data_IF_607495479407
#
_entry.id   IF_607495479407
#
_cell.length_a   1.000
_cell.length_b   1.000
_cell.length_c   1.000
_cell.angle_alpha   90.00
_cell.angle_beta   90.00
_cell.angle_gamma   90.00
#
_symmetry.space_group_name_H-M   'P 1'
#
loop_
_entity.id
_entity.type
_entity.pdbx_description
1 polymer ?
#
# COMPACT_ATOMS: atom_id res chain seq x y z
N UNK A 1 -8.92 -18.53 0.21
CA UNK A 1 -8.78 -19.74 -0.22
C UNK A 1 -9.99 -20.68 -0.90
N UNK A 2 -10.66 -20.97 -0.42
CA UNK A 2 -11.66 -21.60 -1.42
C UNK A 2 -11.89 -21.09 -2.89
N UNK A 3 -11.70 -19.92 -2.99
CA UNK A 3 -12.28 -19.19 -3.85
C UNK A 3 -11.16 -19.66 -5.07
N UNK A 4 -9.93 -19.85 -4.78
CA UNK A 4 -8.65 -20.21 -5.45
C UNK A 4 -8.76 -21.82 -6.14
N UNK A 5 -9.49 -22.46 -5.53
CA UNK A 5 -9.65 -23.21 -6.05
C UNK A 5 -10.63 -23.97 -6.49
N UNK A 6 -12.02 -22.50 -6.79
CA UNK A 6 -13.54 -22.92 -7.24
C UNK A 6 -12.68 -22.06 -8.51
N UNK A 7 -11.88 -21.23 -8.72
CA UNK A 7 -11.60 -20.79 -9.97
C UNK A 7 -10.63 -21.54 -10.71
N UNK A 8 -9.79 -21.93 -10.25
CA UNK A 8 -8.94 -23.09 -11.00
C UNK A 8 -9.78 -24.27 -11.85
N UNK A 9 -11.01 -24.80 -10.77
CA UNK A 9 -11.39 -26.23 -11.08
C UNK A 9 -12.52 -25.82 -12.09
N UNK A 10 -13.10 -24.63 -11.55
CA UNK A 10 -14.14 -24.07 -13.03
C UNK A 10 -14.01 -23.12 -13.81
N UNK A 11 -13.11 -22.09 -13.86
CA UNK A 11 -12.38 -21.12 -15.12
C UNK A 11 -11.36 -21.56 -15.72
N UNK A 12 -10.48 -22.50 -14.75
CA UNK A 12 -8.96 -22.95 -15.60
C UNK A 12 -7.64 -22.13 -14.69
N UNK A 13 -6.77 -23.02 -15.20
CA UNK A 13 -4.97 -22.20 -14.53
C UNK A 13 -4.75 -21.32 -14.57
N UNK A 14 -5.10 -20.25 -15.75
CA UNK A 14 -5.04 -19.36 -15.57
C UNK A 14 -5.77 -17.70 -14.97
N UNK A 15 -7.01 -18.58 -14.35
CA UNK A 15 -7.81 -17.40 -13.43
C UNK A 15 -7.82 -17.64 -11.95
N UNK A 16 -7.45 -16.74 -11.68
CA UNK A 16 -6.89 -16.47 -9.86
C UNK A 16 -7.90 -15.31 -9.64
N UNK A 17 -8.54 -15.76 -8.51
CA UNK A 17 -9.24 -14.67 -7.61
C UNK A 17 -8.99 -13.01 -7.76
N UNK A 18 -7.63 -12.82 -7.26
CA UNK A 18 -7.03 -12.10 -7.56
C UNK A 18 -5.86 -11.88 -7.84
N UNK A 19 -4.80 -10.75 -8.35
CA UNK A 19 -3.80 -10.72 -8.72
C UNK A 19 -3.06 -9.45 -7.77
N UNK A 20 -2.12 -9.43 -7.11
CA UNK A 20 -1.12 -8.63 -6.24
C UNK A 20 0.33 -8.87 -6.31
N UNK A 21 0.91 -7.44 -7.07
CA UNK A 21 2.23 -6.79 -6.66
C UNK A 21 2.86 -7.05 -5.81
N UNK A 22 4.03 -7.57 -4.70
CA UNK A 22 5.04 -7.53 -3.75
C UNK A 22 4.61 -6.59 -3.09
N UNK A 23 4.12 -5.63 -3.16
CA UNK A 23 3.43 -4.58 -2.03
C UNK A 23 2.45 -4.55 -1.34
N UNK A 24 1.34 -5.29 -2.34
CA UNK A 24 0.39 -5.37 -1.84
C UNK A 24 -0.13 -6.98 -1.26
N UNK A 25 0.99 -7.61 -1.09
CA UNK A 25 1.08 -8.54 -0.63
C UNK A 25 1.74 -8.62 0.54
N UNK A 26 2.52 -7.65 0.61
CA UNK A 26 3.15 -6.98 2.05
C UNK A 26 2.03 -6.79 2.85
N UNK A 27 1.42 -5.39 2.59
CA UNK A 27 0.19 -5.18 3.16
C UNK A 27 -0.73 -5.91 3.71
N UNK A 28 -1.00 -7.01 2.75
CA UNK A 28 -2.34 -8.00 2.99
C UNK A 28 -2.27 -8.89 4.36
N UNK A 29 -0.37 -9.61 4.16
CA UNK A 29 0.14 -10.24 4.97
C UNK A 29 0.18 -9.32 6.68
N UNK A 30 0.26 -8.01 6.47
CA UNK A 30 0.87 -7.44 7.76
C UNK A 30 -0.78 -7.13 8.35
N UNK A 31 -2.19 -7.19 7.28
CA UNK A 31 -3.38 -7.07 7.77
C UNK A 31 -3.85 -8.21 8.81
N UNK A 32 -3.44 -8.97 8.09
CA UNK A 32 -3.28 -10.68 8.62
C UNK A 32 -2.94 -11.28 9.96
N UNK A 33 -1.56 -10.57 10.17
CA UNK A 33 -0.31 -10.89 11.14
C UNK A 33 -0.78 -9.46 12.13
N UNK A 34 -1.81 -8.62 12.09
CA UNK A 34 -2.18 -7.10 12.85
C UNK A 34 -3.62 -7.94 13.60
N UNK A 35 -4.31 -8.18 12.63
CA UNK A 35 -5.57 -9.03 13.13
C UNK A 35 -5.44 -10.60 13.79
N UNK A 36 -4.38 -11.54 13.77
CA UNK A 36 -3.88 -12.30 14.78
C UNK A 36 -3.15 -12.02 16.00
N UNK A 37 -2.84 -11.14 16.00
CA UNK A 37 -1.54 -10.83 17.22
C UNK A 37 -1.92 -9.43 17.98
N UNK A 38 -3.05 -8.85 17.20
CA UNK A 38 -2.85 -7.15 17.56
C UNK A 38 -1.55 -7.01 17.82
N UNK A 39 -0.56 -6.45 17.27
CA UNK A 39 0.86 -5.96 17.65
C UNK A 39 1.01 -5.20 15.99
N UNK A 40 1.70 -3.64 15.87
CA UNK A 40 2.30 -3.49 14.84
C UNK A 40 3.56 -4.11 14.07
N UNK A 41 4.11 -3.82 13.16
CA UNK A 41 4.71 -4.94 12.41
C UNK A 41 6.32 -4.73 12.44
N UNK A 42 6.64 -3.50 12.84
CA UNK A 42 7.82 -1.99 13.18
C UNK A 42 7.82 -1.44 14.81
N UNK A 43 8.72 -2.13 15.53
CA UNK A 43 8.94 -1.10 16.53
C UNK A 43 9.88 0.22 16.32
N UNK A 44 9.29 0.97 16.11
CA UNK A 44 10.62 2.45 16.23
C UNK A 44 10.92 2.75 16.93
N UNK A 45 11.18 2.67 17.81
CA UNK A 45 11.94 2.68 19.36
C UNK A 45 13.22 1.41 19.08
N UNK A 46 12.80 0.48 19.22
CA UNK A 46 13.80 -0.60 18.78
C UNK A 46 14.58 -0.50 17.47
N UNK A 47 13.74 0.22 16.67
CA UNK A 47 14.22 0.24 14.75
C UNK A 47 14.10 -1.25 14.58
N UNK A 48 13.61 -1.71 15.05
CA UNK A 48 13.74 -3.41 14.27
C UNK A 48 12.05 -3.75 13.81
N UNK A 49 12.06 -4.66 13.47
CA UNK A 49 10.32 -5.26 13.50
C UNK A 49 10.26 -6.00 14.72
N UNK A 50 8.64 -6.09 14.98
CA UNK A 50 8.33 -6.30 15.91
C UNK A 50 8.57 -8.28 16.02
N UNK A 51 7.79 -8.56 14.72
CA UNK A 51 7.34 -10.13 14.66
C UNK A 51 8.72 -10.86 15.32
N UNK A 52 8.52 -11.70 15.68
CA UNK A 52 9.24 -12.89 16.54
C UNK A 52 9.39 -14.00 14.93
N UNK A 53 9.92 -14.73 15.28
CA UNK A 53 10.27 -15.76 14.00
C UNK A 53 9.76 -16.44 14.02
N UNK A 54 9.05 -17.31 15.17
CA UNK A 54 7.54 -18.03 14.38
C UNK A 54 6.60 -17.24 14.16
N UNK A 55 6.32 -15.69 14.50
CA UNK A 55 5.54 -14.76 13.32
C UNK A 55 6.18 -14.32 12.26
N UNK A 56 6.83 -14.51 11.67
CA UNK A 56 7.52 -14.58 10.57
C UNK A 56 7.51 -15.88 9.53
N UNK A 57 7.35 -16.85 10.37
CA UNK A 57 6.88 -17.80 9.37
C UNK A 57 5.41 -18.21 9.47
N UNK A 58 4.59 -18.05 10.55
CA UNK A 58 3.22 -17.48 9.98
C UNK A 58 2.90 -16.50 9.18
N UNK A 59 4.01 -15.24 8.72
CA UNK A 59 3.69 -14.45 7.76
C UNK A 59 3.57 -15.10 6.10
N UNK A 60 5.26 -15.85 6.48
CA UNK A 60 5.50 -16.64 4.99
C UNK A 60 5.01 -17.37 4.74
N UNK A 61 4.02 -18.14 5.83
CA UNK A 61 3.30 -19.47 5.73
C UNK A 61 1.84 -18.75 4.74
N UNK A 62 1.71 -17.95 5.28
CA UNK A 62 0.44 -17.35 4.59
C UNK A 62 0.41 -16.76 3.30
N UNK A 63 1.72 -16.32 2.87
CA UNK A 63 2.07 -16.07 1.41
C UNK A 63 2.02 -17.73 0.81
N UNK A 64 2.43 -18.59 1.08
CA UNK A 64 2.67 -19.92 0.71
C UNK A 64 1.34 -20.18 0.43
N UNK A 65 0.48 -20.33 1.32
CA UNK A 65 -1.01 -20.53 1.30
C UNK A 65 -1.97 -20.20 0.59
N UNK A 66 -1.97 -18.84 0.10
CA UNK A 66 -2.21 -18.05 -0.44
C UNK A 66 -2.13 -18.42 -2.45
N UNK A 67 -0.25 -18.80 -2.64
CA UNK A 67 0.16 -19.68 -3.70
C UNK A 67 -0.56 -21.15 -3.83
N UNK A 68 -0.25 -22.16 -2.76
CA UNK A 68 -0.71 -23.03 -3.07
C UNK A 68 -2.02 -23.34 -3.00
N UNK A 69 -3.01 -22.61 -2.89
CA UNK A 69 -4.41 -22.55 -2.86
C UNK A 69 -4.86 -21.68 -4.42
N UNK A 70 -4.24 -21.36 -5.04
CA UNK A 70 -4.46 -20.65 -6.23
C UNK A 70 -5.36 -19.50 -6.08
N UNK A 71 -5.29 -18.63 -4.93
CA UNK A 71 -5.59 -17.12 -4.71
C UNK A 71 -4.91 -16.46 -6.07
N UNK A 72 -3.69 -16.19 -5.77
CA UNK A 72 -2.96 -15.43 -6.90
C UNK A 72 -1.59 -16.27 -7.47
N UNK A 73 -1.78 -15.43 -8.53
CA UNK A 73 -0.42 -16.29 -9.13
C UNK A 73 1.11 -15.90 -8.03
N UNK A 74 1.98 -17.04 -8.55
CA UNK A 74 3.04 -16.60 -7.99
C UNK A 74 3.80 -15.86 -8.69
N UNK A 75 5.13 -15.53 -8.09
CA UNK A 75 6.07 -14.55 -8.81
C UNK A 75 6.42 -15.13 -10.46
N UNK A 76 6.72 -16.31 -10.20
CA UNK A 76 7.45 -16.85 -11.76
C UNK A 76 6.00 -16.54 -12.83
N UNK A 77 4.86 -16.78 -12.59
CA UNK A 77 4.16 -16.96 -13.72
C UNK A 77 3.60 -15.62 -13.82
N UNK A 78 3.59 -14.67 -12.64
CA UNK A 78 3.72 -13.13 -12.78
C UNK A 78 4.67 -12.68 -13.92
N UNK A 79 6.24 -13.31 -13.74
CA UNK A 79 7.37 -12.55 -14.39
C UNK A 79 7.11 -12.85 -16.16
N UNK A 80 6.62 -14.27 -16.16
CA UNK A 80 6.19 -14.68 -17.61
C UNK A 80 5.45 -13.74 -18.89
N UNK A 81 4.48 -12.28 -17.87
CA UNK A 81 4.05 -11.14 -18.52
C UNK A 81 4.93 -10.54 -18.94
N UNK A 82 6.36 -10.25 -18.70
CA UNK A 82 7.10 -9.37 -18.47
C UNK A 82 6.81 -8.68 -18.16
N UNK A 83 7.08 -6.99 -17.88
CA UNK A 83 7.54 -6.07 -17.32
C UNK A 83 6.60 -4.70 -18.02
N UNK A 84 5.49 -4.94 -17.11
CA UNK A 84 4.47 -3.62 -17.64
C UNK A 84 3.53 -3.72 -16.23
N UNK A 85 3.01 -2.68 -16.15
CA UNK A 85 1.90 -2.24 -15.01
C UNK A 85 1.12 -3.74 -14.79
N UNK A 86 0.71 -3.38 -13.61
CA UNK A 86 -0.05 -4.56 -13.62
C UNK A 86 -1.79 -4.42 -14.02
N UNK A 87 -1.93 -3.30 -14.16
CA UNK A 87 -3.48 -3.31 -14.69
C UNK A 87 -3.43 -2.69 -16.32
N UNK A 88 -2.27 -3.14 -16.77
CA UNK A 88 -2.07 -3.04 -18.65
C UNK A 88 -1.69 -4.29 -19.13
N UNK A 89 -1.42 -5.16 -18.41
CA UNK A 89 -1.36 -6.91 -18.66
C UNK A 89 -2.79 -7.46 -19.07
N UNK A 90 -2.48 -8.54 -20.28
CA UNK A 90 -3.55 -9.11 -20.76
C UNK A 90 -4.56 -9.94 -19.95
N UNK A 91 -4.14 -10.71 -19.03
CA UNK A 91 -5.04 -11.48 -18.14
C UNK A 91 -5.50 -10.66 -17.02
N UNK A 92 -5.47 -9.41 -16.99
CA UNK A 92 -5.75 -8.37 -16.07
C UNK A 92 -6.96 -7.39 -16.86
N UNK A 93 -6.79 -6.97 -18.25
CA UNK A 93 -7.40 -6.37 -18.92
C UNK A 93 -8.58 -7.51 -19.57
N UNK A 94 -8.59 -8.75 -19.77
CA UNK A 94 -9.41 -10.02 -20.28
C UNK A 94 -10.40 -10.55 -18.72
N UNK A 95 -10.10 -10.10 -17.81
CA UNK A 95 -10.57 -10.92 -16.16
C UNK A 95 -10.26 -11.83 -15.53
N UNK A 96 -9.29 -12.26 -16.24
CA UNK A 96 -8.97 -14.06 -15.96
C UNK A 96 -8.38 -13.39 -14.46
N UNK A 97 -7.28 -12.28 -14.07
CA UNK A 97 -7.01 -12.12 -12.84
C UNK A 97 -8.31 -11.15 -12.24
N UNK A 98 -9.64 -12.07 -11.61
CA UNK A 98 -10.20 -11.67 -10.95
C UNK A 98 -10.20 -10.56 -9.72
N UNK A 99 -9.40 -9.43 -9.64
CA UNK A 99 -10.02 -8.53 -8.63
C UNK A 99 -8.23 -8.38 -8.08
N UNK A 100 -8.05 -6.91 -7.21
CA UNK A 100 -6.83 -6.35 -6.43
C UNK A 100 -7.07 -6.18 -5.31
N UNK A 101 -5.80 -6.25 -4.48
CA UNK A 101 -5.97 -5.40 -2.98
C UNK A 101 -5.21 -4.21 -3.13
N UNK A 102 -6.44 -3.08 -3.42
CA UNK A 102 -5.63 -1.94 -3.92
C UNK A 102 -6.19 -0.24 -3.32
N UNK A 103 -5.32 0.45 -3.20
CA UNK A 103 -5.78 1.80 -2.77
C UNK A 103 -6.99 2.80 -3.74
N UNK A 104 -7.95 3.02 -2.41
CA UNK A 104 -9.24 3.39 -2.87
C UNK A 104 -8.40 4.51 -3.95
N UNK A 105 -7.87 5.44 -3.38
CA UNK A 105 -7.71 6.78 -3.95
C UNK A 105 -6.74 6.55 -5.80
N UNK A 106 -6.62 5.42 -6.17
CA UNK A 106 -6.32 5.44 -7.47
C UNK A 106 -6.68 4.36 -8.59
N UNK A 107 -7.83 4.07 -7.91
CA UNK A 107 -8.71 2.29 -8.14
C UNK A 107 -9.05 2.38 -10.11
N UNK A 108 -9.16 3.76 -10.27
CA UNK A 108 -9.69 4.00 -11.72
C UNK A 108 -8.82 3.75 -12.70
N UNK A 109 -7.59 3.65 -12.50
CA UNK A 109 -6.36 3.41 -13.27
C UNK A 109 -6.48 1.49 -13.58
N UNK A 110 -6.91 1.19 -12.73
CA UNK A 110 -7.19 -0.14 -12.93
C UNK A 110 -8.49 -0.76 -13.55
N UNK A 111 -10.12 0.28 -13.38
CA UNK A 111 -11.26 0.10 -13.86
C UNK A 111 -11.33 0.13 -15.12
N UNK A 112 -10.53 1.25 -15.57
CA UNK A 112 -10.58 1.83 -17.05
C UNK A 112 -9.73 1.27 -17.98
N UNK A 113 -8.92 0.21 -17.79
CA UNK A 113 -8.42 -0.62 -18.49
C UNK A 113 -9.08 -2.24 -18.59
N UNK A 114 -10.25 -2.28 -17.79
CA UNK A 114 -11.22 -3.34 -17.87
C UNK A 114 -11.59 -3.54 -19.47
N UNK A 115 -11.92 -4.61 -19.95
CA UNK A 115 -12.61 -4.85 -21.21
C UNK A 115 -14.59 -4.61 -21.02
N UNK A 116 -14.83 -3.85 -21.82
CA UNK A 116 -16.63 -3.61 -21.26
C UNK A 116 -17.01 -5.01 -21.58
N UNK A 117 -18.28 -5.54 -20.97
CA UNK A 117 -18.79 -4.56 -19.91
C UNK A 117 -18.39 -5.16 -18.42
N UNK A 118 -17.25 -5.61 -18.28
CA UNK A 118 -16.34 -5.97 -17.00
C UNK A 118 -16.30 -4.63 -16.11
N UNK A 119 -16.02 -4.69 -15.06
CA UNK A 119 -16.41 -3.55 -13.99
C UNK A 119 -15.89 -4.11 -12.75
N UNK A 120 -15.22 -3.20 -12.14
CA UNK A 120 -14.50 -3.64 -10.45
C UNK A 120 -15.96 -3.48 -9.48
N UNK A 121 -16.36 -4.30 -8.48
CA UNK A 121 -17.25 -4.08 -7.30
C UNK A 121 -16.25 -4.14 -6.32
N UNK A 122 -16.98 -3.56 -5.05
CA UNK A 122 -15.83 -3.23 -3.79
C UNK A 122 -16.58 -4.54 -3.45
N UNK A 123 -15.53 -5.47 -2.89
CA UNK A 123 -15.51 -6.80 -2.21
C UNK A 123 -15.18 -6.47 -0.59
N UNK A 124 -15.85 -7.50 -0.09
CA UNK A 124 -15.82 -7.82 1.71
C UNK A 124 -14.51 -7.51 1.94
N UNK A 125 -14.22 -7.09 2.92
CA UNK A 125 -12.45 -6.96 3.97
C UNK A 125 -12.70 -8.00 4.57
N UNK A 126 -12.06 -9.40 4.57
CA UNK A 126 -11.69 -9.91 5.11
C UNK A 126 -11.26 -9.87 6.66
N UNK A 127 -11.58 -10.57 7.47
CA UNK A 127 -11.57 -10.28 9.22
C UNK A 127 -11.52 -11.82 9.89
N UNK A 128 -10.49 -11.94 10.32
CA UNK A 128 -10.42 -13.25 11.36
C UNK A 128 -11.76 -13.02 12.37
N UNK A 129 -12.34 -14.07 13.12
CA UNK A 129 -13.12 -14.51 14.06
C UNK A 129 -12.35 -13.61 15.48
N UNK A 130 -12.91 -13.01 16.18
CA UNK A 130 -12.63 -11.95 16.60
C UNK A 130 -11.46 -11.13 16.95
N UNK A 131 -10.86 -11.03 15.89
CA UNK A 131 -10.30 -10.07 15.57
C UNK A 131 -10.86 -8.71 15.75
N UNK A 132 -9.96 -7.44 16.85
CA UNK A 132 -10.56 -6.16 17.42
C UNK A 132 -9.32 -5.04 16.54
N UNK A 133 -8.62 -5.43 15.29
CA UNK A 133 -8.10 -4.37 14.41
C UNK A 133 -8.07 -5.35 13.02
N UNK A 134 -8.25 -4.32 12.22
CA UNK A 134 -8.35 -4.53 10.65
C UNK A 134 -7.31 -5.31 10.16
N UNK A 135 -6.05 -4.10 10.87
CA UNK A 135 -4.84 -4.20 10.00
C UNK A 135 -4.50 -3.65 8.59
N UNK A 136 -5.22 -2.18 8.68
CA UNK A 136 -5.39 -1.59 7.46
C UNK A 136 -4.37 -0.70 7.17
N UNK A 137 -2.95 -1.00 6.33
CA UNK A 137 -2.55 0.08 5.58
C UNK A 137 -3.28 1.52 5.40
N UNK A 138 -3.87 2.39 6.59
CA UNK A 138 -4.30 3.79 6.28
C UNK A 138 -3.62 4.35 6.50
N UNK A 139 -3.33 5.54 5.58
CA UNK A 139 -2.64 6.29 5.34
C UNK A 139 -2.58 7.53 4.72
N UNK A 140 -2.32 8.99 4.47
CA UNK A 140 -2.12 9.98 3.49
C UNK A 140 -1.89 9.07 2.27
N UNK A 141 -2.68 9.00 1.32
CA UNK A 141 -2.75 8.77 0.19
C UNK A 141 -1.62 9.20 -1.17
N UNK A 142 -1.74 10.99 -1.01
CA UNK A 142 -0.23 11.47 -1.68
C UNK A 142 -0.41 12.70 -0.67
N UNK A 143 0.82 14.05 -0.99
CA UNK A 143 0.60 15.33 -0.24
C UNK A 143 0.91 16.09 -1.23
N UNK A 144 0.75 17.00 -1.01
CA UNK A 144 1.51 18.68 -2.19
C UNK A 144 2.30 18.96 -0.83
N UNK A 145 3.61 19.25 -1.27
CA UNK A 145 4.75 19.70 -0.67
C UNK A 145 4.94 21.40 -1.08
N UNK A 146 5.71 21.79 -0.44
CA UNK A 146 6.48 23.29 -0.85
C UNK A 146 8.01 22.93 -0.27
N UNK A 147 8.47 23.19 -1.10
CA UNK A 147 10.37 22.93 -1.08
C UNK A 147 10.71 23.85 -0.58
N UNK A 148 11.76 23.44 0.36
CA UNK A 148 12.52 24.15 1.88
C UNK A 148 13.18 25.62 1.11
N UNK A 149 13.66 25.20 -0.28
CA UNK A 149 14.08 26.58 -0.50
C UNK A 149 13.68 27.22 -1.80
N UNK A 150 12.41 27.15 -1.67
CA UNK A 150 11.55 28.22 -2.77
C UNK A 150 12.21 29.33 -2.68
N UNK A 151 12.19 29.66 -3.73
CA UNK A 151 12.13 31.12 -3.90
C UNK A 151 10.49 32.02 -3.68
N UNK A 152 9.45 31.31 -4.19
CA UNK A 152 8.83 31.97 -3.83
C UNK A 152 7.30 30.97 -3.23
N UNK A 153 7.53 30.99 -1.77
CA UNK A 153 6.63 29.89 -1.07
C UNK A 153 5.02 30.30 -1.15
N UNK A 154 4.59 32.22 -1.06
CA UNK A 154 3.58 31.99 -1.74
C UNK A 154 3.24 31.68 -2.37
N UNK A 155 3.68 31.21 -3.98
CA UNK A 155 2.93 31.29 -4.90
C UNK A 155 2.78 29.94 -5.15
N UNK A 156 3.48 29.07 -4.57
CA UNK A 156 3.62 27.83 -4.35
C UNK A 156 2.18 26.85 -3.61
N UNK A 157 2.06 28.33 -2.14
CA UNK A 157 0.86 28.23 -1.38
C UNK A 157 -0.07 28.27 -2.38
N UNK A 158 -0.17 29.35 -2.95
CA UNK A 158 -1.32 30.07 -3.66
C UNK A 158 -1.99 28.41 -4.52
N UNK A 159 -1.24 28.09 -5.81
CA UNK A 159 -1.40 27.00 -6.19
C UNK A 159 -1.78 25.69 -5.57
N UNK A 160 -1.16 24.97 -4.36
CA UNK A 160 -1.92 24.17 -3.87
C UNK A 160 -3.57 25.00 -3.12
N UNK A 161 -3.54 26.08 -2.80
CA UNK A 161 -4.64 26.42 -2.39
C UNK A 161 -5.89 26.39 -3.64
N UNK A 162 -5.32 27.03 -5.04
CA UNK A 162 -6.36 26.77 -6.01
C UNK A 162 -6.62 24.97 -5.86
N UNK A 163 -5.80 24.38 -6.18
CA UNK A 163 -5.81 22.92 -6.91
C UNK A 163 -6.97 21.90 -5.01
N UNK A 164 -6.73 22.29 -4.43
CA UNK A 164 -7.46 22.01 -3.52
C UNK A 164 -8.98 22.18 -2.66
N UNK A 165 -8.54 23.73 -2.76
CA UNK A 165 -9.85 24.32 -2.19
C UNK A 165 -10.99 24.98 -2.90
N UNK A 166 -10.23 26.07 -4.56
CA UNK A 166 -10.80 26.88 -5.22
C UNK A 166 -12.00 25.76 -6.19
N UNK A 167 -13.07 26.15 -6.17
CA UNK A 167 -13.84 25.55 -7.20
C UNK A 167 -13.59 24.78 -8.17
N UNK A 168 -12.69 25.96 -8.95
CA UNK A 168 -12.42 25.88 -10.51
C UNK A 168 -11.04 24.62 -10.32
N UNK A 169 -10.22 24.75 -9.38
CA UNK A 169 -9.03 23.31 -9.19
C UNK A 169 -9.76 22.50 -9.06
N UNK A 170 -10.76 22.03 -8.35
CA UNK A 170 -11.41 21.16 -7.55
C UNK A 170 -12.34 20.30 -8.93
N UNK A 171 -12.97 21.25 -9.62
CA UNK A 171 -13.61 20.72 -10.80
C UNK A 171 -13.10 20.08 -11.33
N UNK A 172 -11.31 20.39 -12.16
CA UNK A 172 -10.42 20.09 -12.77
C UNK A 172 -9.95 18.65 -12.45
N UNK A 173 -9.66 18.57 -10.77
CA UNK A 173 -9.43 17.29 -10.54
C UNK A 173 -9.79 16.07 -10.32
N UNK A 174 -11.64 16.51 -9.79
CA UNK A 174 -12.70 15.36 -9.48
C UNK A 174 -12.16 14.67 -8.40
N UNK A 175 -12.06 13.16 -9.15
CA UNK A 175 -11.92 12.19 -7.79
C UNK A 175 -10.36 11.51 -8.62
N UNK A 176 -9.84 11.99 -9.60
CA UNK A 176 -8.54 11.60 -9.98
C UNK A 176 -7.25 11.38 -8.75
N UNK A 177 -7.29 11.58 -7.66
CA UNK A 177 -6.60 11.51 -5.93
C UNK A 177 -7.10 10.84 -5.54
N UNK A 178 -8.51 10.14 -5.58
CA UNK A 178 -9.18 9.93 -4.28
C UNK A 178 -9.89 11.09 -4.10
N UNK A 179 -10.87 10.47 -3.02
CA UNK A 179 -12.05 11.28 -2.57
C UNK A 179 -11.12 12.47 -1.65
N UNK A 180 -11.83 13.74 -1.66
CA UNK A 180 -10.70 14.89 -0.81
C UNK A 180 -10.82 15.11 0.34
N UNK A 181 -10.19 15.55 1.23
CA UNK A 181 -9.99 15.88 2.32
C UNK A 181 -10.43 16.81 2.89
N UNK A 182 -10.52 18.08 1.97
CA UNK A 182 -10.65 19.65 1.90
C UNK A 182 -12.40 19.59 1.71
N UNK A 183 -13.34 19.98 3.25
CA UNK A 183 -14.82 20.06 3.28
C UNK A 183 -15.16 20.95 1.77
N UNK A 184 -14.56 21.67 1.22
CA UNK A 184 -14.57 22.93 0.12
C UNK A 184 -15.48 21.96 -0.93
N UNK A 185 -14.01 21.00 -1.14
CA UNK A 185 -13.82 20.66 -2.48
C UNK A 185 -15.07 18.96 -2.40
N UNK A 186 -15.20 18.19 -0.83
CA UNK A 186 -16.00 18.15 -0.18
C UNK A 186 -17.45 17.95 -0.89
N UNK A 187 -17.81 19.50 -0.59
CA UNK A 187 -18.90 19.93 -0.78
C UNK A 187 -19.23 19.95 -2.33
N UNK A 188 -18.79 20.79 -2.81
CA UNK A 188 -18.97 21.09 -4.38
C UNK A 188 -18.80 19.75 -4.93
N UNK A 189 -17.70 18.60 -5.04
CA UNK A 189 -18.04 17.82 -6.11
C UNK A 189 -19.07 16.56 -5.55
N UNK A 190 -19.70 17.06 -3.93
CA UNK A 190 -21.07 16.27 -3.98
C UNK A 190 -22.54 16.69 -4.49
N UNK A 191 -22.09 18.39 -4.43
CA UNK A 191 -23.38 19.31 -5.14
C UNK A 191 -23.30 18.74 -7.03
N UNK A 192 -22.01 18.56 -7.30
CA UNK A 192 -22.14 18.51 -8.87
C UNK A 192 -22.17 16.90 -9.56
N UNK A 193 -22.76 16.30 -8.05
CA UNK A 193 -22.78 14.79 -8.63
C UNK A 193 -21.77 13.67 -8.74
N UNK A 194 -20.48 14.70 -8.75
CA UNK A 194 -19.63 13.38 -8.91
C UNK A 194 -19.18 12.79 -7.93
N UNK A 195 -19.48 13.04 -6.45
CA UNK A 195 -19.03 12.03 -5.58
C UNK A 195 -20.28 10.83 -5.57
N UNK A 196 -20.35 10.20 -5.52
CA UNK A 196 -21.32 8.76 -5.92
C UNK A 196 -20.96 7.89 -5.31
N UNK A 197 -22.42 7.83 -4.14
CA UNK A 197 -21.92 6.42 -2.67
C UNK A 197 -21.82 4.94 -3.87
N UNK A 198 -22.05 4.90 -4.46
CA UNK A 198 -21.58 3.62 -5.55
C UNK A 198 -20.23 3.73 -6.15
N UNK A 199 -19.51 4.52 -6.60
CA UNK A 199 -18.80 4.61 -6.93
C UNK A 199 -17.28 4.44 -5.98
N UNK A 200 -16.48 3.16 -6.09
CA UNK A 200 -15.66 2.52 -5.73
C UNK A 200 -14.48 3.39 -5.12
N UNK A 201 -14.17 4.20 -5.21
CA UNK A 201 -13.08 5.12 -4.32
C UNK A 201 -14.01 5.34 -3.35
N UNK A 202 -14.74 6.08 -3.49
CA UNK A 202 -16.13 6.61 -2.47
C UNK A 202 -16.40 5.42 -1.27
N UNK A 203 -17.10 4.08 -2.32
CA UNK A 203 -16.90 3.16 -1.70
C UNK A 203 -16.34 2.28 -0.44
N UNK A 204 -14.97 2.10 -1.13
CA UNK A 204 -13.99 1.80 -0.78
C UNK A 204 -13.72 2.61 0.85
N UNK A 205 -13.65 4.31 0.48
CA UNK A 205 -12.97 4.52 1.82
C UNK A 205 -14.10 4.69 2.72
N UNK A 206 -15.43 4.20 2.54
CA UNK A 206 -16.44 4.35 3.70
C UNK A 206 -16.04 3.05 4.55
N UNK A 207 -15.86 1.71 3.51
CA UNK A 207 -15.66 0.46 4.17
C UNK A 207 -14.06 0.57 4.95
N UNK A 208 -13.22 1.08 4.82
CA UNK A 208 -12.01 1.26 5.58
C UNK A 208 -12.23 2.28 6.68
N UNK A 209 -13.32 3.26 6.41
CA UNK A 209 -13.62 3.70 8.08
C UNK A 209 -14.12 3.13 8.56
N UNK A 210 -15.05 2.28 8.40
CA UNK A 210 -16.27 1.61 9.11
C UNK A 210 -15.34 0.39 9.97
N UNK A 211 -13.94 -0.04 9.32
CA UNK A 211 -13.71 -0.94 10.19
C UNK A 211 -12.23 -0.60 11.24
N UNK A 212 -12.43 -1.44 12.44
CA UNK A 212 -11.56 -0.93 13.23
C UNK A 212 -10.09 -1.27 13.63
N UNK A 213 -9.69 0.19 13.15
CA UNK A 213 -8.32 0.46 13.06
C UNK A 213 -7.70 1.48 14.42
N UNK A 214 -7.21 0.16 15.35
CA UNK A 214 -6.27 0.84 16.24
C UNK A 214 -5.15 1.52 16.51
N UNK A 215 -4.01 0.44 15.45
CA UNK A 215 -3.07 0.28 15.75
C UNK A 215 -2.20 1.17 14.04
N UNK A 216 -1.83 1.85 14.02
CA UNK A 216 -1.09 2.93 13.20
C UNK A 216 0.34 1.48 12.04
N UNK A 217 0.00 1.92 11.16
CA UNK A 217 1.00 1.71 10.24
C UNK A 217 1.98 2.37 10.11
N UNK A 218 3.74 1.86 10.69
CA UNK A 218 4.51 2.57 10.71
C UNK A 218 5.10 3.37 9.15
N UNK A 219 6.07 4.35 9.16
CA UNK A 219 6.17 4.66 7.67
C UNK A 219 7.39 4.00 7.24
N UNK A 220 7.89 3.05 8.15
CA UNK A 220 9.09 2.49 7.63
C UNK A 220 8.71 1.45 7.36
N UNK A 221 7.42 0.70 7.56
CA UNK A 221 6.81 -0.54 6.67
C UNK A 221 6.94 -0.65 5.33
N UNK A 222 6.73 0.65 4.93
CA UNK A 222 6.71 1.07 3.43
C UNK A 222 8.05 1.66 3.10
N UNK A 223 8.75 1.65 3.44
CA UNK A 223 10.56 1.79 3.27
C UNK A 223 10.63 1.21 1.59
N UNK A 224 11.01 1.70 0.88
CA UNK A 224 11.12 1.14 -0.76
C UNK A 224 12.55 0.10 -0.70
N UNK A 225 13.79 -0.08 0.29
CA UNK A 225 14.57 -0.90 0.58
C UNK A 225 13.71 -2.43 1.20
N UNK A 226 12.79 -2.05 2.33
CA UNK A 226 11.85 -3.27 2.72
C UNK A 226 11.03 -3.56 1.43
N UNK A 227 10.52 -2.90 1.08
CA UNK A 227 9.40 -3.38 0.24
C UNK A 227 10.47 -4.25 -1.36
N UNK A 228 11.31 -3.97 -1.65
CA UNK A 228 12.12 -4.88 -2.72
C UNK A 228 12.52 -5.65 -2.36
N UNK A 229 13.21 -6.06 -0.93
CA UNK A 229 13.49 -6.84 -0.24
C UNK A 229 12.62 -8.16 0.02
N UNK A 230 11.07 -7.55 0.50
CA UNK A 230 10.68 -8.15 0.44
C UNK A 230 10.13 -9.06 -1.24
N UNK A 231 10.22 -8.51 -1.98
CA UNK A 231 9.54 -8.78 -3.64
C UNK A 231 10.70 -9.75 -3.60
N UNK A 232 12.36 -9.44 -3.23
CA UNK A 232 12.90 -10.51 -3.26
C UNK A 232 12.73 -12.04 -2.59
N UNK A 233 12.60 -11.79 -1.51
CA UNK A 233 12.05 -13.17 -0.58
C UNK A 233 11.33 -14.18 -1.14
N UNK A 234 9.88 -12.87 -1.83
CA UNK A 234 9.12 -14.07 -2.03
C UNK A 234 9.37 -14.97 -3.81
N UNK A 235 10.54 -14.11 -4.17
CA UNK A 235 10.65 -14.71 -5.84
C UNK A 235 11.87 -15.78 -4.78
N UNK A 236 12.45 -15.82 -4.22
CA UNK A 236 13.41 -17.27 -3.73
C UNK A 236 12.34 -18.38 -2.98
N UNK A 237 11.00 -17.71 -2.39
CA UNK A 237 10.29 -18.93 -2.09
C UNK A 237 9.59 -19.80 -3.48
N UNK A 238 9.33 -18.83 -4.32
CA UNK A 238 8.32 -19.24 -5.21
C UNK A 238 9.34 -20.23 -6.16
N UNK A 239 10.48 -19.54 -6.76
CA UNK A 239 11.50 -20.34 -7.70
C UNK A 239 12.40 -21.22 -6.67
N UNK A 240 11.66 -22.08 -5.41
CA UNK A 240 12.11 -22.90 -4.82
C UNK A 240 13.71 -22.75 -4.99
N UNK A 241 14.44 -21.48 -4.36
CA UNK A 241 15.42 -21.03 -3.90
C UNK A 241 15.39 -21.07 -2.39
N UNK A 242 16.43 -21.52 -1.60
CA UNK A 242 16.51 -21.90 -0.53
C UNK A 242 16.84 -20.49 -0.10
N UNK A 243 15.94 -19.47 0.66
CA UNK A 243 16.39 -18.32 1.65
C UNK A 243 17.58 -18.57 2.11
N UNK A 244 19.02 -18.07 1.91
CA UNK A 244 20.37 -18.93 2.10
C UNK A 244 20.30 -18.46 3.48
N UNK A 245 20.60 -19.45 4.29
CA UNK A 245 20.71 -19.36 5.68
C UNK A 245 22.01 -18.86 6.37
N UNK A 246 21.99 -17.94 6.94
CA UNK A 246 22.72 -17.22 7.51
C UNK A 246 22.47 -16.98 9.03
N UNK A 247 22.03 -17.90 9.38
CA UNK A 247 21.45 -18.43 10.68
C UNK A 247 22.32 -16.73 11.87
N UNK A 248 21.37 -15.72 12.07
CA UNK A 248 21.81 -15.19 13.34
C UNK A 248 21.88 -13.69 12.97
N UNK A 249 22.46 -13.51 11.55
CA UNK A 249 22.47 -11.54 11.63
C UNK A 249 21.61 -11.11 10.28
N UNK A 250 21.01 -10.10 10.83
CA UNK A 250 20.08 -9.21 10.29
C UNK A 250 20.19 -9.16 8.17
N UNK A 251 19.04 -8.77 7.59
CA UNK A 251 18.84 -8.19 6.45
C UNK A 251 20.03 -8.22 5.63
N UNK A 252 20.70 -8.63 3.99
CA UNK A 252 22.37 -8.24 4.02
C UNK A 252 21.76 -6.81 3.33
N UNK A 253 22.94 -5.67 3.76
CA UNK A 253 22.88 -4.43 2.98
C UNK A 253 23.59 -5.03 1.70
N UNK A 254 23.67 -4.04 0.61
CA UNK A 254 23.91 -4.40 -0.73
C UNK A 254 25.91 -4.38 -0.83
N UNK A 255 26.02 -5.12 -1.70
CA UNK A 255 27.25 -5.57 -1.88
C UNK A 255 28.12 -4.35 -2.32
N UNK A 256 29.52 -4.22 -2.40
CA UNK A 256 30.52 -2.98 -3.10
C UNK A 256 31.64 -3.95 -3.65
N UNK A 257 32.22 -4.03 -4.74
CA UNK A 257 33.31 -4.59 -5.59
C UNK A 257 34.37 -4.69 -4.79
N UNK A 258 35.40 -5.80 -4.91
CA UNK A 258 36.54 -6.15 -4.17
C UNK A 258 37.67 -4.88 -3.99
N UNK A 259 38.24 -5.24 -3.02
CA UNK A 259 39.91 -5.34 -2.19
C UNK A 259 40.42 -5.66 -1.35
N UNK A 260 40.95 -6.18 -0.66
CA UNK A 260 41.48 -6.60 0.81
C UNK A 260 41.71 -5.63 1.61
N UNK A 261 42.67 -6.12 2.91
CA UNK A 261 42.56 -7.31 3.68
C UNK A 261 41.99 -6.48 5.45
N UNK A 262 42.18 -7.98 5.87
CA UNK A 262 41.77 -7.84 7.64
C UNK A 262 41.74 -7.24 8.62
N UNK A 263 41.37 -6.29 9.05
CA UNK A 263 41.28 -6.03 10.95
C UNK A 263 40.30 -5.34 11.01
N UNK A 264 38.97 -5.54 11.39
CA UNK A 264 37.90 -4.69 12.17
C UNK A 264 37.42 -5.13 13.12
N UNK A 265 38.10 -5.19 14.63
CA UNK A 265 37.12 -4.86 15.42
C UNK A 265 37.15 -3.15 16.06
N UNK A 266 36.36 -2.75 15.71
CA UNK A 266 36.18 -0.95 16.10
C UNK A 266 35.52 -0.66 14.79
N UNK A 267 34.11 0.57 15.41
CA UNK A 267 33.31 0.94 14.55
C UNK A 267 34.10 2.61 14.50
N UNK A 268 34.46 2.96 13.08
CA UNK A 268 35.25 4.13 12.59
C UNK A 268 34.22 5.63 13.25
N UNK A 269 35.16 6.19 13.93
CA UNK A 269 35.26 7.30 14.75
C UNK A 269 34.58 8.69 13.89
N UNK A 270 34.26 8.33 12.79
CA UNK A 270 33.88 9.83 11.91
C UNK A 270 32.47 9.99 11.81
N UNK A 271 31.59 10.21 12.52
CA UNK A 271 30.32 10.62 12.79
C UNK A 271 30.09 11.59 14.20
N UNK A 272 31.44 12.27 14.72
CA UNK A 272 31.49 13.16 15.49
C UNK A 272 32.20 14.69 15.70
N UNK A 273 32.24 14.83 14.62
CA UNK A 273 32.55 16.00 14.48
C UNK A 273 32.03 17.26 13.26
N UNK A 274 30.47 16.62 13.36
CA UNK A 274 29.43 17.25 12.02
C UNK A 274 28.58 18.15 13.63
N UNK A 275 28.62 17.51 14.31
CA UNK A 275 27.24 17.73 15.32
C UNK A 275 27.91 19.34 16.20
N UNK A 276 27.16 20.32 15.53
CA UNK A 276 27.63 21.45 16.42
C UNK A 276 26.46 22.34 15.46
N UNK A 277 25.11 22.78 15.96
CA UNK A 277 23.97 23.46 15.03
C UNK A 277 23.56 22.88 14.19
N UNK A 278 21.64 22.68 14.89
CA UNK A 278 20.64 21.68 13.92
C UNK A 278 20.21 20.63 14.27
N UNK A 279 19.70 20.48 15.82
CA UNK A 279 18.83 19.86 16.35
C UNK A 279 18.31 19.78 17.64
N UNK A 280 17.63 21.17 17.56
CA UNK A 280 16.22 21.37 18.72
C UNK A 280 15.13 22.52 17.87
N UNK A 281 15.30 22.70 16.57
CA UNK A 281 13.70 23.29 16.24
C UNK A 281 12.91 22.61 15.19
N UNK A 282 12.76 21.25 15.33
CA UNK A 282 11.62 20.79 14.77
C UNK A 282 10.15 20.27 15.40
N UNK A 283 10.64 20.71 16.87
CA UNK A 283 9.26 20.75 17.14
C UNK A 283 8.38 22.04 17.57
N UNK A 284 9.27 23.04 17.77
CA UNK A 284 8.56 24.25 17.42
C UNK A 284 7.89 24.73 16.52
N UNK A 285 8.35 24.66 15.56
CA UNK A 285 7.72 24.97 14.10
C UNK A 285 6.16 24.23 13.88
N UNK A 286 6.62 23.23 14.40
CA UNK A 286 5.00 22.54 14.24
C UNK A 286 3.67 23.47 14.85
N UNK A 287 4.19 23.54 16.24
CA UNK A 287 3.19 24.57 17.25
C UNK A 287 2.68 25.92 16.51
N UNK A 288 3.69 26.72 16.01
CA UNK A 288 3.20 27.87 15.77
C UNK A 288 2.45 27.75 13.90
N UNK A 289 2.38 27.13 13.59
CA UNK A 289 1.90 26.36 12.14
C UNK A 289 0.08 25.89 12.30
N UNK A 290 0.34 25.25 13.37
CA UNK A 290 -0.93 24.90 13.90
C UNK A 290 -1.84 25.79 14.84
N UNK A 291 -1.07 26.42 15.48
CA UNK A 291 -1.73 27.55 15.74
C UNK A 291 -2.85 28.52 14.78
N UNK A 292 -1.95 28.55 13.77
CA UNK A 292 -2.29 29.60 12.34
C UNK A 292 -3.57 29.39 11.54
N UNK A 293 -3.39 27.73 11.23
CA UNK A 293 -4.81 27.46 10.69
C UNK A 293 -4.89 26.08 10.74
N UNK A 294 -6.25 25.84 11.68
CA UNK A 294 -6.96 24.34 11.84
C UNK A 294 -7.14 23.31 11.13
N UNK A 295 -6.61 22.99 9.49
CA UNK A 295 -7.54 22.76 8.84
C UNK A 295 -7.00 21.72 7.87
N UNK A 296 -5.79 21.41 7.92
CA UNK A 296 -5.15 20.72 6.53
C UNK A 296 -4.19 19.44 7.41
N UNK A 297 -4.96 18.12 7.30
CA UNK A 297 -4.25 17.01 7.62
C UNK A 297 -5.15 15.49 6.56
N UNK A 298 -3.90 15.40 5.75
CA UNK A 298 -3.74 13.63 5.43
C UNK A 298 -5.00 12.89 4.75
N UNK A 299 -5.03 12.58 3.43
CA UNK A 299 -5.89 11.37 2.63
C UNK A 299 -6.16 10.43 2.76
N UNK A 300 -6.91 9.21 2.49
CA UNK A 300 -6.64 7.88 3.22
C UNK A 300 -7.25 6.94 2.47
N UNK A 301 -6.90 5.52 2.54
CA UNK A 301 -7.28 4.25 2.19
C UNK A 301 -6.97 3.24 1.68
N UNK A 302 -7.00 1.55 1.81
CA UNK A 302 -7.19 0.59 1.05
C UNK A 302 -8.29 0.05 1.64
N UNK A 303 -8.88 -0.36 0.31
CA UNK A 303 -9.88 -1.98 0.49
C UNK A 303 -10.03 -2.64 -0.57
N UNK A 304 -9.48 -4.10 -0.17
CA UNK A 304 -9.62 -5.07 -1.74
C UNK A 304 -11.42 -4.92 -2.50
N UNK A 305 -10.87 -4.83 -3.83
CA UNK A 305 -12.41 -5.16 -4.86
C UNK A 305 -11.91 -6.44 -5.77
N UNK A 306 -13.62 -6.80 -6.23
CA UNK A 306 -13.34 -8.02 -7.37
C UNK A 306 -14.21 -7.61 -8.18
N UNK A 307 -13.50 -8.30 -9.58
CA UNK A 307 -14.48 -8.13 -10.56
C UNK A 307 -15.30 -8.89 -10.29
N UNK A 308 -17.14 -8.33 -11.40
CA UNK A 308 -18.10 -9.22 -11.70
C UNK A 308 -18.83 -8.57 -12.49
N UNK A 309 -19.13 -10.08 -13.33
CA UNK A 309 -19.88 -9.83 -15.17
C UNK A 309 -21.29 -9.58 -14.41
N UNK A 310 -22.23 -8.38 -14.81
CA UNK A 310 -23.18 -8.33 -14.89
C UNK A 310 -24.25 -9.47 -15.84
N UNK A 311 -24.74 -10.34 -14.73
CA UNK A 311 -26.45 -11.14 -15.59
C UNK A 311 -26.93 -10.38 -15.49
N UNK A 312 -27.66 -10.09 -17.16
CA UNK A 312 -28.61 -9.77 -17.14
C UNK A 312 -29.76 -11.37 -17.37
N UNK A 313 -30.87 -11.37 -16.15
CA UNK A 313 -31.84 -12.15 -16.20
C UNK A 313 -33.17 -11.30 -16.81
N UNK A 314 -33.53 -11.81 -17.98
CA UNK A 314 -34.60 -11.43 -18.52
C UNK A 314 -35.94 -12.25 -18.26
#
# INVERSE_FOLDING_TARGET
MAAGKTFESKLGKQYYPVVLEHQDVLALLNSYMVQKYNQPAIDEKGRKFSYSKAQWADFFGMYKKLIDSHVMPDTRYYASFGKSNMYEMKPWIQGEWGGTYMWNSTINKYSDNLKPPAKLVLGEYPMLPGATDAGLFFKPAQMLSIGKSTKNPQAAAKVINFLLNSKEGVDILGLERGVPLSKAAVTYLTEDGVIKADDPAVSGLKLAQSLPTALPVSPYFDDPQIVAQFGTTLQYIDYGKKVGGRSGRGLPAPDRPHSAPRDALTCPSELSRGARRGRVCQTALSEEIFKAHPGAVAFIGIPALRCVESSHEA
#
